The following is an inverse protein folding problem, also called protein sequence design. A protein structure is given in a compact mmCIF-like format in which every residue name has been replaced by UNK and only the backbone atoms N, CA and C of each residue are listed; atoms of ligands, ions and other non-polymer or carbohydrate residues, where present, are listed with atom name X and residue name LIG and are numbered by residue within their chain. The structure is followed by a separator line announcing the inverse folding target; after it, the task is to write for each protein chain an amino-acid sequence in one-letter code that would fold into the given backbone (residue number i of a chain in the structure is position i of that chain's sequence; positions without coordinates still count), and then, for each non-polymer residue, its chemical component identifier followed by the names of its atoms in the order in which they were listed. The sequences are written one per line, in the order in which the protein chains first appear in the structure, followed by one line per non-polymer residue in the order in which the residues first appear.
data_IF_315215189656
#
_entry.id   IF_315215189656
#
_cell.length_a   1.000
_cell.length_b   1.000
_cell.length_c   1.000
_cell.angle_alpha   90.00
_cell.angle_beta   90.00
_cell.angle_gamma   90.00
#
_symmetry.space_group_name_H-M   'P 1'
#
loop_
_entity.id
_entity.type
_entity.pdbx_description
1 polymer ?
#
# COMPACT_ATOMS: atom_id res chain seq x y z
N UNK A 1 -4.47 -11.50 8.57
CA UNK A 1 -3.42 -12.25 8.51
C UNK A 1 -3.12 -11.17 7.63
N UNK A 2 -1.42 -10.91 7.02
CA UNK A 2 -1.27 -10.40 6.02
C UNK A 2 0.46 -10.57 6.00
N UNK A 3 1.02 -11.43 4.42
CA UNK A 3 2.53 -11.94 4.41
C UNK A 3 2.66 -10.60 3.21
N UNK A 4 4.06 -10.43 3.18
CA UNK A 4 4.59 -9.16 2.61
C UNK A 4 5.92 -10.28 2.05
N UNK A 5 5.91 -10.29 0.90
CA UNK A 5 6.74 -10.97 -0.18
C UNK A 5 7.89 -9.93 -0.49
N UNK A 6 9.55 -10.36 -0.69
CA UNK A 6 10.24 -9.63 -1.65
C UNK A 6 11.08 -11.34 -2.25
N UNK A 7 11.27 -10.94 -3.64
CA UNK A 7 12.31 -12.24 -4.75
C UNK A 7 11.51 -13.21 -4.22
N UNK A 8 10.10 -13.94 -3.94
CA UNK A 8 9.65 -14.94 -3.87
C UNK A 8 9.97 -15.77 -2.56
N UNK A 9 10.63 -14.81 -1.33
CA UNK A 9 10.60 -14.76 0.21
C UNK A 9 9.54 -14.25 1.12
N UNK A 10 9.12 -14.90 2.25
CA UNK A 10 8.67 -14.25 2.90
C UNK A 10 9.70 -13.11 4.37
N UNK A 11 9.32 -11.73 3.84
CA UNK A 11 9.81 -10.88 4.65
C UNK A 11 9.42 -10.28 6.32
N UNK A 12 7.84 -10.82 6.31
CA UNK A 12 7.10 -10.51 7.55
C UNK A 12 5.28 -11.34 6.73
N UNK A 13 5.35 -11.33 8.06
CA UNK A 13 3.80 -12.35 8.61
C UNK A 13 3.52 -12.20 9.88
N UNK A 14 2.14 -11.69 9.87
CA UNK A 14 1.43 -11.23 10.90
C UNK A 14 -0.35 -10.39 10.64
N UNK A 15 -0.17 -9.06 11.58
CA UNK A 15 -1.60 -8.43 11.50
C UNK A 15 -0.74 -7.29 10.78
N UNK A 16 -2.08 -6.42 9.65
CA UNK A 16 -1.34 -5.58 8.87
C UNK A 16 -1.31 -4.68 9.10
N UNK A 17 -1.38 -3.80 10.69
CA UNK A 17 -0.64 -2.89 11.34
C UNK A 17 1.44 -3.43 11.90
N UNK A 18 1.38 -4.75 11.83
CA UNK A 18 2.88 -5.25 12.04
C UNK A 18 3.53 -5.27 10.85
N UNK A 19 2.85 -5.53 10.06
CA UNK A 19 3.56 -5.79 8.28
C UNK A 19 3.67 -4.50 7.25
N UNK A 20 2.59 -3.99 7.55
CA UNK A 20 2.41 -2.46 6.69
C UNK A 20 3.47 -1.30 7.32
N UNK A 21 4.70 -1.61 7.47
CA UNK A 21 5.55 -0.06 8.01
C UNK A 21 5.72 0.69 6.97
N UNK A 22 6.11 1.96 7.32
CA UNK A 22 6.51 2.61 5.88
C UNK A 22 8.21 2.14 5.93
N UNK A 23 9.10 2.18 6.71
CA UNK A 23 9.68 1.62 6.67
C UNK A 23 10.30 -0.19 5.52
N UNK A 24 9.28 -0.62 5.78
CA UNK A 24 9.08 -2.27 5.25
C UNK A 24 8.36 -1.61 3.88
N UNK A 25 7.65 -0.81 3.39
CA UNK A 25 7.33 -0.75 2.30
C UNK A 25 8.67 0.31 0.96
N UNK A 26 9.27 1.34 1.79
CA UNK A 26 10.16 1.66 1.32
C UNK A 26 11.47 0.64 0.78
N UNK A 27 12.04 -0.20 1.60
CA UNK A 27 12.67 -1.06 1.69
C UNK A 27 12.35 -2.73 0.25
N UNK A 28 11.34 -2.83 0.05
CA UNK A 28 10.71 -3.80 -0.51
C UNK A 28 10.22 -3.47 -2.03
N UNK A 29 9.40 -1.82 -2.00
CA UNK A 29 8.94 -1.68 -3.33
C UNK A 29 9.91 -0.46 -3.16
N UNK A 30 10.57 0.00 -2.63
CA UNK A 30 11.50 1.65 -3.26
C UNK A 30 9.95 2.54 -3.07
N UNK A 31 9.33 2.64 -2.27
CA UNK A 31 8.23 3.59 -2.25
C UNK A 31 7.95 4.47 -1.05
N UNK A 32 7.80 5.92 -1.34
CA UNK A 32 7.70 6.38 -0.69
C UNK A 32 6.31 6.84 0.26
N UNK A 33 6.05 6.53 1.07
CA UNK A 33 4.65 6.39 2.40
C UNK A 33 4.48 7.03 3.61
N UNK A 34 3.49 7.00 4.14
CA UNK A 34 3.17 7.42 5.23
C UNK A 34 2.00 6.22 5.51
N UNK A 35 2.43 5.20 6.90
CA UNK A 35 1.09 4.34 7.44
C UNK A 35 0.20 5.07 8.05
N UNK A 36 -0.49 5.29 7.88
CA UNK A 36 -1.65 5.76 8.82
C UNK A 36 -2.83 4.84 9.31
N UNK A 37 -3.26 4.82 10.74
CA UNK A 37 -3.95 3.89 11.43
C UNK A 37 -5.39 4.49 11.12
N UNK A 38 -6.55 3.64 10.63
CA UNK A 38 -7.61 3.56 10.46
C UNK A 38 -8.66 2.84 11.39
N UNK A 39 -9.85 3.04 11.42
CA UNK A 39 -10.71 1.84 11.92
C UNK A 39 -10.50 0.75 12.08
N UNK A 40 -10.60 0.67 9.73
CA UNK A 40 -10.73 -0.49 9.09
C UNK A 40 -9.73 -1.24 8.78
N UNK A 41 -8.84 -0.50 9.50
CA UNK A 41 -6.71 -1.29 9.78
C UNK A 41 -6.23 0.01 8.99
N UNK A 42 -4.83 -0.10 8.83
CA UNK A 42 -3.51 0.93 7.64
C UNK A 42 -4.10 1.21 6.78
N UNK A 43 -4.07 2.67 6.40
CA UNK A 43 -4.27 2.85 4.90
C UNK A 43 -2.37 3.33 4.40
N UNK A 44 -1.82 2.86 3.61
CA UNK A 44 -0.75 3.27 2.94
C UNK A 44 -0.47 4.46 1.84
N UNK A 45 -0.29 5.74 1.97
CA UNK A 45 -0.63 6.55 1.17
C UNK A 45 0.77 7.27 1.05
N UNK A 46 1.15 7.48 -0.66
CA UNK A 46 1.81 7.90 -1.14
C UNK A 46 2.46 9.10 -0.80
N UNK A 47 3.52 9.37 -0.60
CA UNK A 47 4.40 11.19 -0.12
C UNK A 47 4.93 11.67 -1.68
N UNK A 48 4.23 12.83 -2.30
CA UNK A 48 4.64 13.48 -3.29
C UNK A 48 5.81 13.95 -3.18
N UNK A 49 6.65 13.93 -4.09
CA UNK A 49 8.03 14.54 -4.13
C UNK A 49 7.41 15.71 -4.76
N UNK A 50 8.44 16.85 -4.33
CA UNK A 50 7.97 18.00 -5.30
C UNK A 50 7.36 18.55 -6.72
N UNK A 51 7.33 17.83 -7.52
CA UNK A 51 6.64 17.60 -8.32
C UNK A 51 6.10 16.42 -9.47
N UNK A 52 5.46 15.48 -8.69
CA UNK A 52 4.79 14.78 -9.26
C UNK A 52 3.04 14.91 -9.16
N UNK A 53 2.37 14.92 -10.30
CA UNK A 53 0.81 15.09 -10.19
C UNK A 53 0.09 13.72 -9.02
N UNK A 54 -0.64 14.52 -8.15
CA UNK A 54 -1.51 13.22 -7.80
C UNK A 54 -1.97 11.81 -8.28
N UNK A 55 -1.36 10.97 -7.99
CA UNK A 55 -2.27 9.46 -8.48
C UNK A 55 -3.84 9.60 -8.60
N UNK A 56 -4.12 9.73 -10.09
CA UNK A 56 -5.33 10.05 -10.55
C UNK A 56 -6.32 9.22 -9.75
N UNK A 57 -7.21 8.99 -8.76
CA UNK A 57 -7.61 8.68 -8.35
C UNK A 57 -8.28 6.95 -8.79
N UNK A 58 -7.93 5.95 -8.25
CA UNK A 58 -9.27 4.84 -8.94
C UNK A 58 -10.10 5.49 -9.64
N UNK A 59 -10.27 5.47 -11.37
CA UNK A 59 -11.68 5.64 -11.36
C UNK A 59 -12.70 4.85 -11.02
N UNK A 60 -14.39 5.76 -10.73
CA UNK A 60 -15.15 4.51 -10.23
C UNK A 60 -15.37 2.89 -10.83
N UNK A 61 -15.26 1.82 -10.02
CA UNK A 61 -14.77 0.80 -10.48
C UNK A 61 -16.46 0.77 -10.80
N UNK A 62 -16.44 0.47 -12.02
CA UNK A 62 -17.99 0.77 -12.95
C UNK A 62 -17.93 -0.87 -13.34
N UNK A 63 -18.93 -1.62 -12.29
CA UNK A 63 -19.21 -3.23 -12.50
C UNK A 63 -20.15 -2.60 -13.68
N UNK A 64 -20.06 -2.28 -14.90
CA UNK A 64 -21.14 -3.00 -15.59
C UNK A 64 -20.22 -4.06 -16.85
N UNK A 65 -20.06 -5.26 -16.63
CA UNK A 65 -20.10 -6.22 -17.78
C UNK A 65 -21.36 -5.98 -18.89
N UNK A 66 -20.87 -6.25 -20.28
CA UNK A 66 -21.95 -6.20 -21.57
C UNK A 66 -23.14 -7.50 -20.76
N UNK A 67 -24.75 -7.48 -21.29
CA UNK A 67 -25.09 -8.58 -21.53
C UNK A 67 -25.48 -8.45 -23.05
#
# INVERSE_FOLDING_TARGET
RLVLLDGGRVVADGRPDEVLTAKRIAQVYGARVEVVARADGPAVLPLRGAGGVAGAAPGPLDGAGPA
#
